data_IF_104745304348
#
_entry.id   IF_104745304348
#
_cell.length_a   1.000
_cell.length_b   1.000
_cell.length_c   1.000
_cell.angle_alpha   90.00
_cell.angle_beta   90.00
_cell.angle_gamma   90.00
#
_symmetry.space_group_name_H-M   'P 1'
#
loop_
_entity.id
_entity.type
_entity.pdbx_description
1 polymer ?
#
# COMPACT_ATOMS: atom_id res chain seq x y z
N UNK A 1 6.19 17.02 10.62
CA UNK A 1 5.42 17.21 10.05
C UNK A 1 5.66 15.47 10.51
N UNK A 2 4.33 14.46 10.59
CA UNK A 2 4.35 13.54 11.06
C UNK A 2 2.85 12.79 9.89
N UNK A 3 3.34 11.68 9.23
CA UNK A 3 2.51 11.01 8.41
C UNK A 3 1.02 10.40 8.81
N UNK A 4 0.29 10.78 8.16
CA UNK A 4 -1.58 10.72 8.55
C UNK A 4 -1.82 12.28 9.35
N UNK A 5 -0.93 13.55 9.78
CA UNK A 5 -1.64 14.19 10.23
C UNK A 5 -1.60 15.32 9.34
N UNK A 6 -3.13 15.86 8.96
CA UNK A 6 -3.61 16.39 7.90
C UNK A 6 -4.05 18.11 8.72
N UNK A 7 -2.69 18.10 9.39
CA UNK A 7 -3.07 20.24 9.89
C UNK A 7 -3.24 20.79 8.73
N UNK A 8 -2.29 20.71 7.92
CA UNK A 8 -2.06 21.71 6.72
C UNK A 8 -3.34 21.99 6.23
N UNK A 9 -4.22 21.24 6.03
CA UNK A 9 -5.14 21.03 5.00
C UNK A 9 -6.78 20.76 6.22
N UNK A 10 -7.61 21.28 5.67
CA UNK A 10 -9.42 21.45 6.13
C UNK A 10 -10.30 21.11 4.86
N UNK A 11 -11.49 19.74 5.38
CA UNK A 11 -12.17 19.81 4.16
C UNK A 11 -13.66 21.03 4.45
N UNK A 12 -13.60 21.23 2.87
CA UNK A 12 -15.08 22.28 3.15
C UNK A 12 -15.90 21.19 1.64
N UNK A 13 -17.12 22.58 2.09
CA UNK A 13 -17.93 21.98 0.33
C UNK A 13 -17.60 23.21 -0.74
N UNK A 14 -17.12 22.49 -1.38
CA UNK A 14 -16.52 23.35 -3.38
C UNK A 14 -17.97 23.04 -3.74
N UNK A 15 -18.30 24.14 -4.43
CA UNK A 15 -20.08 24.43 -5.31
C UNK A 15 -19.78 23.76 -6.51
N UNK A 16 -20.49 23.10 -7.14
CA UNK A 16 -20.48 22.83 -8.14
C UNK A 16 -19.83 21.37 -7.67
N UNK A 17 -18.86 20.83 -6.64
CA UNK A 17 -18.09 19.93 -6.73
C UNK A 17 -17.91 18.67 -5.52
N UNK A 18 -18.83 19.17 -4.49
CA UNK A 18 -18.76 18.03 -3.28
C UNK A 18 -18.00 18.66 -2.59
N UNK A 19 -17.23 17.79 -1.79
CA UNK A 19 -15.95 18.17 -0.56
C UNK A 19 -14.50 18.25 -1.14
N UNK A 20 -13.94 19.36 -0.54
CA UNK A 20 -12.82 19.11 -1.28
C UNK A 20 -11.27 19.94 0.01
N UNK A 21 -10.37 19.71 0.28
CA UNK A 21 -9.41 20.04 0.43
C UNK A 21 -8.60 21.45 0.23
N UNK A 22 -8.97 22.61 0.96
CA UNK A 22 -8.49 23.97 1.20
C UNK A 22 -7.19 23.84 1.98
N UNK A 23 -6.31 24.92 1.96
CA UNK A 23 -5.01 24.92 2.55
C UNK A 23 -5.44 25.40 3.94
N UNK A 24 -4.77 25.34 5.18
CA UNK A 24 -4.89 26.09 6.09
C UNK A 24 -3.65 27.31 6.59
N UNK A 25 -2.77 26.62 5.74
CA UNK A 25 -1.36 28.18 5.77
C UNK A 25 -1.09 28.07 4.36
N UNK A 26 0.02 28.96 3.93
CA UNK A 26 0.73 29.26 2.95
C UNK A 26 1.78 28.21 2.62
N UNK A 27 2.30 27.95 1.44
CA UNK A 27 2.99 26.82 0.71
C UNK A 27 4.15 27.43 -0.05
N UNK A 28 5.06 26.84 -0.42
CA UNK A 28 5.59 27.33 -1.31
C UNK A 28 6.18 26.07 -2.45
N UNK A 29 6.79 26.01 -3.92
CA UNK A 29 6.86 25.27 -4.51
C UNK A 29 8.27 24.19 -3.55
N UNK A 30 7.63 22.67 -3.66
CA UNK A 30 8.66 21.34 -2.92
C UNK A 30 8.01 21.14 -1.33
N UNK A 31 6.85 22.39 -0.57
CA UNK A 31 6.55 22.09 0.39
C UNK A 31 6.07 20.36 0.47
N UNK A 32 5.99 19.33 1.91
CA UNK A 32 5.15 18.45 1.51
C UNK A 32 3.28 19.28 2.36
N UNK A 33 2.67 19.17 1.52
CA UNK A 33 1.39 19.47 2.19
C UNK A 33 0.77 18.77 3.44
N UNK A 34 0.60 17.32 2.54
CA UNK A 34 0.50 16.33 3.99
C UNK A 34 1.23 15.09 3.44
N UNK A 35 1.29 13.90 4.18
CA UNK A 35 1.56 12.11 3.53
C UNK A 35 0.53 11.32 4.61
N UNK A 36 0.51 10.42 3.78
CA UNK A 36 -0.56 9.37 3.98
C UNK A 36 -0.15 8.08 3.86
N UNK A 37 -0.10 6.88 4.75
CA UNK A 37 0.56 5.44 4.25
C UNK A 37 -1.04 5.22 3.47
N UNK A 38 -0.67 4.06 2.68
CA UNK A 38 -1.96 3.33 1.88
C UNK A 38 -2.91 3.01 3.11
N UNK A 39 -4.01 3.00 2.94
CA UNK A 39 -5.09 2.36 3.70
C UNK A 39 -4.83 0.68 3.58
N UNK A 40 -4.92 0.32 1.71
CA UNK A 40 -4.70 -0.73 1.70
C UNK A 40 -3.54 -1.02 0.15
N UNK A 41 -2.91 -2.01 -0.23
CA UNK A 41 -2.27 -2.17 -1.01
C UNK A 41 -1.80 -3.51 -1.87
N UNK A 42 -2.22 -3.53 -2.55
CA UNK A 42 -2.04 -5.24 -3.62
C UNK A 42 -0.87 -5.08 -4.83
N UNK A 43 -0.21 -5.90 -5.07
CA UNK A 43 0.63 -5.93 -6.47
C UNK A 43 -0.71 -6.74 -7.42
N UNK A 44 -0.13 -5.99 -8.67
CA UNK A 44 -1.04 -6.45 -10.05
C UNK A 44 -0.06 -7.88 -10.28
N UNK A 45 -1.61 -8.94 -10.95
CA UNK A 45 -1.11 -10.15 -10.85
C UNK A 45 0.38 -10.25 -12.01
N UNK A 46 0.31 -9.38 -13.12
CA UNK A 46 1.42 -9.30 -13.87
C UNK A 46 2.63 -9.54 -13.18
N UNK A 47 2.87 -8.55 -11.70
CA UNK A 47 4.06 -8.20 -11.20
C UNK A 47 4.21 -9.15 -10.14
N UNK A 48 3.51 -10.08 -9.55
CA UNK A 48 3.62 -11.06 -8.10
C UNK A 48 5.05 -11.73 -8.07
N UNK A 49 5.56 -12.05 -9.32
CA UNK A 49 6.93 -12.83 -8.95
C UNK A 49 8.13 -11.43 -9.35
N UNK A 50 8.27 -10.11 -9.67
CA UNK A 50 9.06 -9.27 -9.44
C UNK A 50 9.02 -8.13 -8.49
N UNK A 51 7.92 -8.13 -7.71
CA UNK A 51 7.92 -6.29 -7.18
C UNK A 51 7.36 -7.48 -5.24
N UNK A 52 8.48 -6.83 -4.38
CA UNK A 52 7.59 -6.84 -2.94
C UNK A 52 6.10 -6.40 -2.76
N UNK A 53 5.46 -7.45 -1.79
CA UNK A 53 4.32 -7.32 -1.48
C UNK A 53 4.04 -6.18 -0.65
N UNK A 54 5.39 -5.73 0.68
CA UNK A 54 5.02 -4.97 1.70
C UNK A 54 5.02 -3.51 1.10
N UNK A 55 6.57 -3.39 0.11
CA UNK A 55 6.88 -1.97 -0.25
C UNK A 55 6.96 -1.92 -1.69
N UNK A 56 6.65 -2.53 -2.62
CA UNK A 56 6.68 -2.16 -3.86
C UNK A 56 7.65 -1.89 -4.51
N UNK A 57 8.86 -2.30 -3.98
CA UNK A 57 10.06 -2.58 -4.88
C UNK A 57 10.43 -3.57 -5.76
N UNK A 58 10.53 -3.00 -6.74
CA UNK A 58 10.83 -4.75 -7.83
C UNK A 58 12.51 -4.61 -7.84
N UNK A 59 12.72 -5.82 -7.99
CA UNK A 59 13.95 -6.77 -7.23
C UNK A 59 13.80 -8.02 -8.20
N UNK A 60 15.17 -8.32 -8.52
CA UNK A 60 15.43 -9.18 -9.06
C UNK A 60 15.33 -11.16 -8.46
N UNK A 61 15.63 -11.04 -7.46
CA UNK A 61 15.65 -11.98 -6.46
C UNK A 61 14.64 -11.17 -4.91
N UNK A 62 13.68 -12.28 -5.00
CA UNK A 62 12.87 -12.10 -4.06
C UNK A 62 12.61 -13.40 -2.84
N UNK A 63 12.01 -12.78 -1.97
CA UNK A 63 11.68 -14.40 -1.12
C UNK A 63 10.11 -14.92 -0.92
N UNK A 64 9.85 -15.69 -1.38
CA UNK A 64 8.67 -16.34 -1.27
C UNK A 64 8.37 -16.47 -0.30
N UNK A 65 6.81 -15.75 0.60
CA UNK A 65 6.48 -16.86 1.84
C UNK A 65 6.36 -18.26 1.57
N UNK A 66 6.69 -19.30 2.58
CA UNK A 66 6.67 -20.64 2.00
C UNK A 66 5.19 -21.36 2.35
N UNK A 67 4.31 -20.77 3.08
CA UNK A 67 2.76 -20.90 3.23
C UNK A 67 2.16 -21.11 2.26
N UNK A 68 1.83 -19.51 1.47
CA UNK A 68 0.59 -19.67 0.10
C UNK A 68 1.64 -19.62 -1.01
N UNK A 69 2.97 -19.32 -1.12
CA UNK A 69 3.77 -19.35 -2.27
C UNK A 69 3.14 -17.86 -3.85
N UNK A 70 2.53 -17.34 -2.98
CA UNK A 70 2.24 -16.11 -3.75
C UNK A 70 2.78 -14.67 -3.57
N UNK A 71 3.17 -14.44 -2.22
CA UNK A 71 3.15 -13.14 -1.56
C UNK A 71 4.66 -13.31 -1.81
N UNK A 72 5.50 -12.73 -2.26
CA UNK A 72 7.32 -11.98 -2.32
C UNK A 72 7.41 -10.85 -1.89
N UNK A 73 8.58 -10.78 -1.31
CA UNK A 73 9.44 -10.01 -0.16
C UNK A 73 10.65 -9.60 -0.46
N UNK A 74 10.98 -8.77 -0.27
CA UNK A 74 12.79 -8.42 -0.68
C UNK A 74 13.55 -9.11 0.78
N UNK A 75 12.82 -9.13 2.24
CA UNK A 75 13.91 -10.12 2.65
C UNK A 75 12.41 -10.25 3.83
N UNK A 76 13.28 -11.18 5.10
CA UNK A 76 12.70 -11.27 6.55
C UNK A 76 12.07 -10.15 7.11
N UNK A 77 12.22 -8.84 7.20
CA UNK A 77 11.65 -7.37 7.53
C UNK A 77 10.48 -7.18 7.05
N UNK A 78 10.72 -6.77 5.50
CA UNK A 78 9.58 -6.50 4.35
C UNK A 78 8.35 -7.82 5.03
N UNK A 79 8.57 -9.63 5.09
CA UNK A 79 7.81 -10.34 5.64
C UNK A 79 6.99 -9.67 6.39
N UNK A 80 7.97 -9.54 7.58
CA UNK A 80 7.44 -9.11 9.08
C UNK A 80 5.86 -8.25 9.54
N UNK A 81 6.23 -7.07 8.48
CA UNK A 81 5.75 -5.83 8.34
C UNK A 81 4.76 -6.27 7.72
N UNK A 82 4.20 -6.59 6.96
CA UNK A 82 3.32 -7.36 6.36
C UNK A 82 2.50 -8.25 6.70
N UNK A 83 3.05 -8.95 7.88
CA UNK A 83 2.37 -10.56 8.40
C UNK A 83 0.91 -9.16 9.09
N UNK A 84 0.73 -8.18 9.68
CA UNK A 84 -1.02 -7.91 9.99
C UNK A 84 -1.61 -8.02 8.67
N UNK A 85 -1.52 -7.65 7.57
CA UNK A 85 -2.68 -8.13 6.21
C UNK A 85 -2.54 -9.21 5.65
N UNK A 86 -0.81 -9.50 5.21
CA UNK A 86 -1.02 -10.88 4.68
C UNK A 86 -1.58 -12.33 5.41
N UNK A 87 -1.86 -12.24 7.15
CA UNK A 87 -2.20 -13.42 7.54
C UNK A 87 -3.44 -13.92 7.13
N UNK A 88 -4.03 -12.70 6.90
CA UNK A 88 -5.36 -13.29 6.39
C UNK A 88 -5.59 -14.19 5.54
N UNK A 89 -5.38 -13.15 4.34
CA UNK A 89 -4.85 -13.57 2.07
C UNK A 89 -4.47 -14.69 2.51
N UNK A 90 -3.01 -15.05 3.13
CA UNK A 90 -1.92 -15.98 3.05
C UNK A 90 -2.77 -17.93 3.53
N UNK A 91 -3.65 -17.34 4.41
CA UNK A 91 -4.71 -18.41 4.53
C UNK A 91 -5.62 -18.92 3.86
N UNK A 92 -6.55 -17.94 3.14
CA UNK A 92 -7.44 -17.93 2.66
C UNK A 92 -6.83 -18.74 0.85
N UNK A 93 -5.47 -18.13 0.24
CA UNK A 93 -4.85 -18.30 -0.71
C UNK A 93 -4.80 -19.79 -0.39
N UNK A 94 -4.23 -20.05 0.23
CA UNK A 94 -4.26 -21.70 0.69
C UNK A 94 -5.19 -22.36 0.74
N UNK A 95 -6.73 -21.80 1.04
CA UNK A 95 -7.74 -22.85 1.12
C UNK A 95 -8.10 -23.21 -0.17
N UNK A 96 -7.98 -21.63 -0.80
CA UNK A 96 -8.90 -21.90 -1.93
C UNK A 96 -8.32 -22.53 -3.60
N UNK A 97 -6.85 -22.69 -3.12
CA UNK A 97 -5.90 -23.57 -3.82
C UNK A 97 -5.02 -23.06 -5.25
N UNK A 98 -5.96 -21.64 -5.72
CA UNK A 98 -5.10 -20.77 -6.79
C UNK A 98 -4.96 -19.37 -6.34
N UNK A 99 -4.10 -18.56 -7.10
CA UNK A 99 -4.02 -17.50 -7.29
C UNK A 99 -5.28 -16.69 -8.20
N UNK A 100 -5.94 -15.91 -7.03
CA UNK A 100 -6.90 -15.34 -8.11
C UNK A 100 -6.46 -14.43 -9.43
N UNK A 101 -6.47 -14.46 -10.61
CA UNK A 101 -6.09 -13.48 -11.17
C UNK A 101 -7.25 -12.52 -12.18
N UNK A 102 -7.12 -10.99 -12.10
CA UNK A 102 -7.53 -10.34 -12.57
C UNK A 102 -7.61 -10.49 -13.72
N UNK A 103 -9.16 -10.72 -14.61
CA UNK A 103 -9.33 -10.88 -16.14
C UNK A 103 -9.31 -10.05 -16.51
#
# INVERSE_FOLDING_TARGET
MTIGRMENVEVFTAEGKGRGLKATKEFWAADIIFAERAYSAVVFDSLVNFVCHTCFKRQEKLHRCGQCKFAHYCDRTCQKDAWLNHKNECSAIKRYGKVLQED
#
